data_IF_929872405058
#
_entry.id   IF_929872405058
#
_cell.length_a   1.000
_cell.length_b   1.000
_cell.length_c   1.000
_cell.angle_alpha   90.00
_cell.angle_beta   90.00
_cell.angle_gamma   90.00
#
_symmetry.space_group_name_H-M   'P 1'
#
loop_
_entity.id
_entity.type
_entity.pdbx_description
1 polymer ?
#
# COMPACT_ATOMS: atom_id res chain seq x y z
N UNK A 1 -36.96 -3.25 13.72
CA UNK A 1 -36.13 -2.67 13.12
C UNK A 1 -34.82 -3.46 13.33
N UNK A 2 -34.39 -3.83 12.36
CA UNK A 2 -32.93 -4.32 12.07
C UNK A 2 -31.85 -3.10 12.58
N UNK A 3 -31.35 -3.11 13.57
CA UNK A 3 -29.71 -2.22 13.86
C UNK A 3 -28.52 -3.09 13.46
N UNK A 4 -28.11 -1.86 12.74
CA UNK A 4 -26.73 -2.56 11.65
C UNK A 4 -25.47 -1.69 12.49
N UNK A 5 -24.63 -2.66 12.96
CA UNK A 5 -23.53 -1.99 13.82
C UNK A 5 -22.33 -2.24 12.88
N UNK A 6 -21.38 -1.96 12.46
CA UNK A 6 -20.66 -1.95 11.52
C UNK A 6 -19.56 -1.08 11.89
N UNK A 7 -18.32 -1.87 13.06
CA UNK A 7 -16.90 -1.04 12.90
C UNK A 7 -16.01 -2.27 11.92
N UNK A 8 -16.38 -2.78 11.24
CA UNK A 8 -16.34 -3.51 9.86
C UNK A 8 -16.58 -3.19 8.75
N UNK A 9 -15.62 -3.72 7.69
CA UNK A 9 -15.68 -3.12 6.27
C UNK A 9 -16.83 -4.70 5.25
N UNK A 10 -17.67 -4.51 4.92
CA UNK A 10 -18.18 -5.10 3.77
C UNK A 10 -18.98 -4.53 3.26
N UNK A 11 -19.60 -4.97 1.78
CA UNK A 11 -20.09 -4.67 0.78
C UNK A 11 -21.56 -5.43 0.86
N UNK A 12 -21.61 -6.37 1.58
CA UNK A 12 -23.02 -7.24 2.37
C UNK A 12 -23.36 -7.84 3.15
N UNK A 13 -24.26 -6.90 3.60
CA UNK A 13 -24.65 -6.58 5.49
C UNK A 13 -24.94 -8.54 5.61
N UNK A 14 -25.59 -9.21 4.83
CA UNK A 14 -25.65 -10.65 4.80
C UNK A 14 -24.45 -11.75 5.06
N UNK A 15 -23.46 -10.96 4.84
CA UNK A 15 -21.99 -12.08 5.04
C UNK A 15 -21.04 -11.64 5.98
N UNK A 16 -21.27 -11.02 7.08
CA UNK A 16 -21.00 -10.76 8.20
C UNK A 16 -20.77 -12.17 8.63
N UNK A 17 -19.42 -12.29 8.72
CA UNK A 17 -18.91 -13.79 9.56
C UNK A 17 -18.11 -13.56 10.34
N UNK A 18 -17.85 -14.48 11.79
CA UNK A 18 -16.99 -14.19 12.51
C UNK A 18 -15.58 -14.00 12.04
N UNK A 19 -15.62 -14.14 11.02
CA UNK A 19 -13.40 -13.58 10.48
C UNK A 19 -13.74 -12.41 10.15
N UNK A 20 -15.02 -11.54 9.68
CA UNK A 20 -14.72 -10.32 9.52
C UNK A 20 -14.53 -9.58 10.69
N UNK A 21 -14.98 -9.71 12.02
CA UNK A 21 -15.06 -9.93 13.42
C UNK A 21 -13.31 -9.67 13.88
N UNK A 22 -12.69 -8.78 14.20
CA UNK A 22 -11.52 -8.41 15.39
C UNK A 22 -12.42 -8.88 16.45
N UNK A 23 -12.06 -10.15 17.28
CA UNK A 23 -12.28 -10.59 18.48
C UNK A 23 -12.12 -9.35 19.63
N UNK A 24 -13.12 -8.37 19.75
CA UNK A 24 -13.10 -7.33 20.57
C UNK A 24 -13.74 -6.18 19.88
N UNK A 25 -15.15 -5.97 19.35
CA UNK A 25 -16.05 -5.40 18.42
C UNK A 25 -16.24 -4.24 19.01
N UNK A 26 -15.88 -3.77 20.34
CA UNK A 26 -15.96 -3.00 21.30
C UNK A 26 -14.95 -2.21 21.93
N UNK A 27 -13.72 -2.72 22.00
CA UNK A 27 -12.55 -1.80 22.70
C UNK A 27 -11.60 -1.97 21.51
N UNK A 28 -11.53 -0.53 21.16
CA UNK A 28 -10.32 0.48 21.08
C UNK A 28 -9.73 -0.27 19.54
N UNK A 29 -10.31 0.14 18.22
CA UNK A 29 -9.35 -0.29 17.33
C UNK A 29 -7.63 0.11 16.87
N UNK A 30 -6.70 -0.11 16.43
CA UNK A 30 -5.49 0.13 16.65
C UNK A 30 -5.29 0.40 14.66
N UNK A 31 -4.61 1.65 14.63
CA UNK A 31 -4.15 2.58 13.42
C UNK A 31 -2.29 2.65 14.10
N UNK A 32 -1.93 1.68 12.81
CA UNK A 32 -0.56 1.80 12.77
C UNK A 32 -0.43 3.24 11.75
N UNK A 33 0.96 3.67 12.18
CA UNK A 33 1.26 4.85 10.88
C UNK A 33 3.11 4.70 10.85
N UNK A 34 3.24 4.45 9.50
CA UNK A 34 4.25 4.53 8.80
C UNK A 34 4.83 5.61 8.28
N UNK A 35 5.82 6.49 8.32
CA UNK A 35 5.95 7.58 7.36
C UNK A 35 7.71 7.08 7.02
N UNK A 36 8.46 6.89 5.34
CA UNK A 36 8.76 6.96 4.78
C UNK A 36 9.61 8.12 3.79
N UNK A 37 10.76 8.54 4.64
CA UNK A 37 11.58 9.85 3.61
C UNK A 37 12.84 9.73 3.16
N UNK A 38 12.27 10.18 2.33
CA UNK A 38 13.74 9.83 1.24
C UNK A 38 14.28 10.92 0.79
N UNK A 39 15.65 11.16 0.46
CA UNK A 39 15.89 12.12 -0.89
C UNK A 39 16.82 10.96 -2.16
N UNK A 40 16.36 10.36 -2.98
CA UNK A 40 16.48 9.75 -3.90
C UNK A 40 17.18 10.29 -5.06
N UNK A 41 18.30 9.80 -5.43
CA UNK A 41 19.32 9.92 -6.33
C UNK A 41 18.67 10.03 -7.83
N UNK A 42 18.99 10.31 -8.59
CA UNK A 42 18.48 9.61 -10.11
C UNK A 42 18.43 8.56 -10.19
N UNK A 43 17.42 7.89 -10.99
CA UNK A 43 17.10 6.66 -10.91
C UNK A 43 16.56 6.22 -12.33
N UNK A 44 16.82 5.10 -12.52
CA UNK A 44 16.39 4.35 -13.56
C UNK A 44 14.97 3.64 -13.71
N UNK A 45 14.74 3.39 -14.90
CA UNK A 45 13.37 2.54 -15.24
C UNK A 45 14.01 1.31 -14.44
N UNK A 46 12.62 0.58 -13.42
CA UNK A 46 12.87 -0.55 -12.81
C UNK A 46 13.36 -0.46 -11.39
N UNK A 47 13.82 0.53 -11.06
CA UNK A 47 14.46 0.89 -9.76
C UNK A 47 13.04 0.88 -8.35
N UNK A 48 12.99 0.04 -7.49
CA UNK A 48 12.38 -0.17 -6.70
C UNK A 48 12.91 0.64 -5.19
N UNK A 49 11.79 1.46 -4.50
CA UNK A 49 12.21 1.91 -3.48
C UNK A 49 11.23 1.58 -2.16
N UNK A 50 12.05 0.26 -1.50
CA UNK A 50 11.64 -0.18 -0.22
C UNK A 50 11.11 0.78 0.80
N UNK A 51 9.79 0.59 1.46
CA UNK A 51 8.87 1.59 2.19
C UNK A 51 8.45 0.81 3.81
N UNK A 52 7.96 -0.21 3.61
CA UNK A 52 7.29 -0.91 4.61
C UNK A 52 6.98 -2.02 4.62
N UNK A 53 6.91 -3.11 5.56
CA UNK A 53 6.08 -4.31 5.49
C UNK A 53 5.03 -3.97 5.73
N UNK A 54 3.92 -5.13 5.01
CA UNK A 54 2.27 -5.18 5.39
C UNK A 54 2.43 -6.93 5.57
N UNK A 55 1.56 -7.08 6.51
CA UNK A 55 0.68 -8.24 6.15
C UNK A 55 -0.27 -8.61 5.70
N UNK A 56 -0.45 -9.46 4.78
CA UNK A 56 -1.78 -10.09 4.01
C UNK A 56 -2.94 -9.84 4.72
N UNK A 57 -3.06 -9.81 6.25
CA UNK A 57 -4.24 -9.54 6.91
C UNK A 57 -4.22 -8.35 7.24
N UNK A 58 -3.38 -7.28 7.43
CA UNK A 58 -3.56 -5.83 7.22
C UNK A 58 -4.44 -5.78 6.77
N UNK A 59 -5.25 -4.29 7.14
CA UNK A 59 -6.13 -3.37 6.12
C UNK A 59 -5.50 -2.04 5.86
N UNK A 60 -4.91 -1.87 4.84
CA UNK A 60 -4.48 -0.12 3.96
C UNK A 60 -5.86 0.51 3.99
N UNK A 61 -5.88 2.04 4.65
CA UNK A 61 -6.21 2.84 4.40
C UNK A 61 -5.79 3.94 4.07
N UNK A 62 -4.89 4.68 3.88
CA UNK A 62 -4.81 5.81 3.03
C UNK A 62 -3.26 5.56 2.71
N UNK A 63 -3.22 5.80 1.37
CA UNK A 63 -1.52 6.10 0.84
C UNK A 63 -1.43 7.58 0.25
N UNK A 64 -0.54 8.21 1.32
CA UNK A 64 -0.58 9.83 1.21
C UNK A 64 1.20 9.84 0.58
N UNK A 65 1.13 10.56 -0.82
CA UNK A 65 2.19 10.69 -1.78
C UNK A 65 3.02 12.37 -1.27
N UNK A 66 3.71 12.31 -1.43
CA UNK A 66 4.26 13.94 -1.78
C UNK A 66 5.66 13.63 -2.15
N UNK A 67 6.00 14.19 -3.21
CA UNK A 67 7.68 14.78 -3.60
C UNK A 67 7.81 15.73 -4.47
N UNK A 68 9.39 15.81 -4.39
CA UNK A 68 10.04 17.17 -4.96
C UNK A 68 9.78 16.61 -6.52
N UNK A 69 10.02 17.57 -7.72
CA UNK A 69 10.35 17.22 -9.27
C UNK A 69 11.58 16.56 -9.45
N UNK A 70 11.14 15.18 -10.13
CA UNK A 70 12.22 14.34 -10.55
C UNK A 70 12.88 15.07 -11.68
N UNK A 71 12.60 16.14 -12.37
CA UNK A 71 13.27 16.47 -13.48
C UNK A 71 12.58 16.77 -14.92
N UNK A 72 12.68 16.35 -15.96
CA UNK A 72 12.46 15.56 -17.23
C UNK A 72 11.49 14.84 -17.72
N UNK A 73 12.00 13.93 -16.33
CA UNK A 73 10.95 12.55 -16.80
C UNK A 73 11.00 11.81 -15.36
N UNK A 74 10.26 10.48 -15.02
CA UNK A 74 9.82 10.57 -13.94
C UNK A 74 7.97 9.99 -13.74
N UNK A 75 7.69 8.66 -13.57
CA UNK A 75 6.78 7.85 -13.24
C UNK A 75 7.00 6.94 -11.99
N UNK A 76 6.15 6.90 -11.13
CA UNK A 76 6.24 6.26 -9.91
C UNK A 76 4.92 5.19 -10.19
N UNK A 77 5.09 4.38 -9.85
CA UNK A 77 3.84 2.95 -9.41
C UNK A 77 4.04 2.69 -8.00
N UNK A 78 2.87 2.38 -7.48
CA UNK A 78 2.92 1.89 -5.99
C UNK A 78 2.13 0.32 -6.32
N UNK A 79 3.05 -0.32 -5.30
CA UNK A 79 2.30 -2.35 -4.92
C UNK A 79 3.31 -2.91 -3.98
N UNK A 80 2.87 -4.17 -4.18
CA UNK A 80 3.74 -5.17 -3.60
C UNK A 80 4.73 -5.92 -3.57
N UNK A 81 5.25 -6.22 -3.44
CA UNK A 81 6.74 -7.13 -3.30
C UNK A 81 6.66 -8.40 -2.20
N UNK A 82 6.99 -9.49 -2.78
CA UNK A 82 7.51 -10.48 -1.60
C UNK A 82 8.74 -9.82 -0.68
N UNK A 83 8.74 -10.33 0.18
CA UNK A 83 9.88 -10.34 0.77
C UNK A 83 11.03 -11.26 -0.16
N UNK A 84 12.10 -10.18 0.22
CA UNK A 84 13.25 -11.03 -0.63
C UNK A 84 14.02 -12.07 -0.10
N UNK A 85 14.37 -13.18 -0.77
CA UNK A 85 14.97 -14.33 0.05
C UNK A 85 16.48 -14.04 0.31
N UNK A 86 16.96 -12.99 0.31
CA UNK A 86 18.26 -12.58 1.23
C UNK A 86 18.67 -12.20 2.33
N UNK A 87 19.41 -13.05 3.03
CA UNK A 87 19.58 -12.57 4.50
C UNK A 87 19.86 -11.68 5.03
N UNK A 88 20.95 -11.13 4.02
CA UNK A 88 21.51 -8.96 4.32
C UNK A 88 20.29 -8.47 3.89
N UNK A 89 19.40 -8.27 3.26
CA UNK A 89 18.14 -7.29 2.96
C UNK A 89 18.51 -7.02 1.63
N UNK A 90 19.44 -7.14 0.84
CA UNK A 90 19.94 -5.98 0.07
C UNK A 90 19.34 -5.95 -1.82
N UNK A 91 18.56 -7.63 -1.59
CA UNK A 91 17.66 -7.47 -3.02
C UNK A 91 16.09 -7.23 -3.00
N UNK A 92 15.26 -6.96 -3.90
CA UNK A 92 14.04 -7.00 -3.59
C UNK A 92 13.43 -8.27 -3.99
N UNK A 93 12.46 -8.80 -3.49
CA UNK A 93 11.67 -10.33 -3.75
C UNK A 93 10.86 -9.91 -5.59
N UNK A 94 9.86 -10.65 -5.28
CA UNK A 94 9.42 -10.99 -6.31
C UNK A 94 7.79 -9.81 -6.64
N UNK A 95 8.04 -9.24 -7.71
CA UNK A 95 6.50 -8.02 -7.65
C UNK A 95 5.35 -8.93 -7.67
N UNK A 96 4.80 -8.66 -6.79
CA UNK A 96 3.68 -9.73 -6.64
C UNK A 96 2.27 -9.05 -7.73
N UNK A 97 2.26 -7.41 -7.18
CA UNK A 97 1.26 -6.46 -7.90
C UNK A 97 2.19 -5.05 -7.68
N UNK A 98 2.84 -4.86 -8.64
CA UNK A 98 3.75 -3.50 -8.74
C UNK A 98 2.55 -2.04 -9.01
N UNK A 99 1.82 -2.29 -9.39
CA UNK A 99 1.05 -1.09 -9.49
C UNK A 99 -0.15 -1.30 -9.17
N UNK A 100 -0.80 -1.94 -8.30
CA UNK A 100 -1.90 -1.98 -7.18
C UNK A 100 -2.49 -0.82 -6.35
N UNK A 101 -2.02 -0.09 -6.48
CA UNK A 101 -2.64 0.98 -5.29
C UNK A 101 -2.33 2.54 -6.29
N UNK A 102 -1.23 2.84 -7.63
CA UNK A 102 -1.24 3.74 -8.59
C UNK A 102 0.02 2.92 -9.59
N UNK A 103 -0.77 3.27 -10.52
CA UNK A 103 0.23 3.61 -11.93
C UNK A 103 0.50 4.89 -12.56
N UNK A 104 1.80 5.15 -13.12
CA UNK A 104 2.53 5.88 -13.85
C UNK A 104 1.77 7.19 -13.25
N UNK A 105 2.49 7.35 -11.61
CA UNK A 105 2.11 9.02 -11.10
C UNK A 105 3.54 9.72 -11.21
N UNK A 106 2.65 11.01 -12.26
CA UNK A 106 4.15 11.53 -12.83
C UNK A 106 4.16 12.90 -11.27
N UNK A 107 5.59 12.36 -11.35
CA UNK A 107 6.76 13.50 -10.29
C UNK A 107 7.64 14.69 -11.26
N UNK A 108 7.31 14.60 -12.64
CA UNK A 108 8.34 15.23 -13.33
C UNK A 108 7.63 16.83 -13.86
N UNK A 109 6.27 16.76 -14.08
CA UNK A 109 5.48 17.99 -14.37
C UNK A 109 5.55 18.45 -13.21
N UNK A 110 5.28 18.73 -12.43
CA UNK A 110 5.29 18.81 -11.08
C UNK A 110 5.40 18.40 -9.54
N UNK A 111 6.06 19.23 -8.56
CA UNK A 111 5.89 18.61 -7.09
C UNK A 111 4.54 18.09 -6.62
N UNK A 112 4.64 16.61 -6.19
CA UNK A 112 2.89 16.21 -5.60
C UNK A 112 3.52 16.76 -3.88
N UNK A 113 2.11 17.26 -3.41
CA UNK A 113 1.75 17.29 -2.22
C UNK A 113 0.43 17.03 -1.21
N UNK A 114 1.07 15.33 -0.55
CA UNK A 114 -0.09 15.50 0.06
C UNK A 114 -1.40 14.39 -1.29
N UNK A 115 -0.88 14.03 -1.89
CA UNK A 115 -2.01 13.53 -2.69
C UNK A 115 -2.15 11.47 -2.29
N UNK A 116 -3.24 11.40 -2.16
CA UNK A 116 -3.72 9.81 -1.72
C UNK A 116 -3.61 8.99 -3.21
N UNK A 117 -3.22 7.91 -2.99
CA UNK A 117 -2.96 7.08 -3.82
C UNK A 117 -3.41 5.68 -3.84
N UNK A 118 -4.45 5.36 -3.50
CA UNK A 118 -4.95 3.94 -2.97
C UNK A 118 -5.45 3.96 -4.05
N UNK A 119 -6.50 5.06 -4.98
CA UNK A 119 -7.75 4.62 -5.71
C UNK A 119 -7.45 4.69 -7.48
N UNK A 120 -6.89 3.21 -7.66
CA UNK A 120 -6.36 2.65 -9.06
C UNK A 120 -7.58 2.45 -10.01
N UNK A 121 -7.15 1.79 -11.17
CA UNK A 121 -8.43 1.30 -12.12
C UNK A 121 -9.26 0.08 -11.58
N UNK A 122 -9.02 -0.91 -11.03
CA UNK A 122 -8.98 -1.65 -9.98
C UNK A 122 -9.35 -1.38 -8.87
N UNK A 123 -9.26 -0.92 -8.02
CA UNK A 123 -9.08 -0.45 -6.71
C UNK A 123 -10.21 0.93 -6.25
N UNK A 124 -11.79 1.18 -5.72
CA UNK A 124 -12.31 2.57 -5.18
C UNK A 124 -12.07 2.45 -3.73
N UNK A 125 -12.62 3.48 -3.53
CA UNK A 125 -13.00 4.06 -2.15
C UNK A 125 -13.46 3.02 -1.04
N UNK A 126 -14.48 2.60 -1.75
CA UNK A 126 -15.19 0.89 -1.18
C UNK A 126 -13.49 -0.33 -0.92
N UNK A 127 -12.89 -0.28 -1.25
CA UNK A 127 -12.11 -1.01 -1.00
C UNK A 127 -10.91 -1.22 -0.31
N UNK A 128 -10.71 0.18 0.29
CA UNK A 128 -10.42 0.79 1.79
C UNK A 128 -10.97 -0.06 2.82
N UNK A 129 -10.02 -0.78 3.70
CA UNK A 129 -10.48 -1.77 4.30
C UNK A 129 -10.33 -2.95 4.38
N UNK A 130 -10.66 -3.57 2.95
CA UNK A 130 -10.46 -4.65 2.82
C UNK A 130 -8.77 -4.96 2.81
N UNK A 131 -8.82 -6.42 3.44
CA UNK A 131 -7.30 -7.08 3.84
C UNK A 131 -6.74 -7.33 2.83
N UNK A 132 -4.89 -6.90 2.51
CA UNK A 132 -4.16 -6.81 2.08
C UNK A 132 -4.55 -8.62 0.58
N UNK A 133 -4.44 -9.55 1.22
CA UNK A 133 -4.90 -10.75 0.63
C UNK A 133 -5.72 -10.59 -0.78
N UNK A 134 -7.08 -9.75 0.14
CA UNK A 134 -8.64 -9.48 -1.04
C UNK A 134 -8.06 -8.55 -1.94
N UNK A 135 -7.36 -7.41 -1.92
CA UNK A 135 -7.25 -6.84 -2.51
C UNK A 135 -6.22 -7.11 -3.53
N UNK A 136 -5.05 -8.39 -3.80
CA UNK A 136 -4.88 -8.79 -4.15
C UNK A 136 -5.26 -10.18 -4.88
N UNK A 137 -6.48 -9.93 -4.57
CA UNK A 137 -7.36 -11.20 -5.56
C UNK A 137 -7.54 -12.68 -5.30
N UNK A 138 -6.85 -12.51 -3.66
CA UNK A 138 -6.53 -13.87 -3.76
C UNK A 138 -7.96 -14.54 -2.69
N UNK A 139 -7.67 -16.26 -3.08
CA UNK A 139 -9.31 -16.96 -2.54
C UNK A 139 -9.29 -16.96 -0.82
N UNK A 140 -7.86 -17.09 -0.33
CA UNK A 140 -7.78 -17.31 0.82
C UNK A 140 -6.19 -16.45 1.30
N UNK A 141 -6.10 -15.91 2.92
CA UNK A 141 -5.13 -15.06 3.46
C UNK A 141 -3.99 -16.36 3.46
N UNK A 142 -2.73 -15.54 2.62
CA UNK A 142 -1.75 -16.51 2.29
C UNK A 142 -0.84 -16.65 3.84
N UNK A 143 -1.13 -15.33 4.86
CA UNK A 143 -0.68 -15.97 6.09
C UNK A 143 1.15 -15.52 6.11
N UNK A 144 1.06 -14.03 5.11
CA UNK A 144 2.98 -13.96 4.94
C UNK A 144 2.77 -12.04 5.04
N UNK A 145 4.05 -11.79 4.54
CA UNK A 145 4.54 -10.70 4.80
C UNK A 145 4.79 -10.00 3.04
N UNK A 146 4.08 -8.84 2.79
CA UNK A 146 4.76 -7.92 1.43
C UNK A 146 4.99 -6.76 2.06
N UNK A 147 6.43 -6.16 0.94
CA UNK A 147 6.65 -4.95 1.11
C UNK A 147 6.14 -4.14 0.19
N UNK A 148 5.66 -2.92 0.80
CA UNK A 148 4.98 -2.03 -0.15
C UNK A 148 6.26 -1.09 -0.37
N UNK A 149 6.31 -1.18 -1.74
CA UNK A 149 7.62 -0.35 -2.90
C UNK A 149 6.76 0.64 -3.51
N UNK A 150 7.49 1.72 -4.10
CA UNK A 150 7.49 2.52 -5.06
C UNK A 150 8.25 1.86 -6.29
N UNK A 151 8.03 1.92 -7.26
CA UNK A 151 8.98 1.38 -8.61
C UNK A 151 9.04 2.74 -9.50
N UNK A 152 9.76 2.79 -9.96
CA UNK A 152 9.63 3.92 -11.04
C UNK A 152 9.67 2.95 -12.83
N UNK A 153 8.43 3.09 -13.21
CA UNK A 153 8.09 3.02 -14.00
C UNK A 153 8.69 3.71 -15.45
N UNK A 154 9.34 5.18 -15.19
CA UNK A 154 10.02 6.10 -15.99
C UNK A 154 11.15 6.91 -14.87
N UNK A 155 12.61 6.22 -15.20
CA UNK A 155 13.57 7.27 -14.49
C UNK A 155 13.37 8.59 -14.01
N UNK A 156 13.78 9.02 -13.40
CA UNK A 156 14.04 10.43 -12.93
C UNK A 156 15.13 10.94 -13.64
N UNK A 157 15.31 12.04 -14.01
CA UNK A 157 16.67 12.90 -14.59
C UNK A 157 17.89 13.56 -13.42
N UNK A 158 16.91 13.73 -12.24
CA UNK A 158 17.88 14.62 -10.79
C UNK A 158 17.40 13.64 -9.51
N UNK A 159 17.88 13.97 -8.58
CA UNK A 159 17.95 14.06 -7.69
C UNK A 159 16.17 14.77 -6.83
N UNK A 160 15.20 13.78 -6.14
CA UNK A 160 14.35 14.37 -5.50
C UNK A 160 13.61 13.85 -4.19
N UNK A 161 13.27 14.61 -3.88
CA UNK A 161 12.58 14.03 -2.05
C UNK A 161 11.60 13.12 -2.38
N UNK A 162 11.22 12.11 -1.69
CA UNK A 162 10.50 11.37 -1.97
C UNK A 162 9.16 11.25 0.05
N UNK A 163 8.59 11.06 0.03
CA UNK A 163 7.53 11.01 1.01
C UNK A 163 6.53 10.18 1.04
N UNK A 164 6.32 8.75 1.68
CA UNK A 164 4.94 8.21 1.48
C UNK A 164 4.60 8.00 2.90
N UNK A 165 3.38 8.02 3.19
CA UNK A 165 2.40 8.64 4.61
C UNK A 165 1.76 7.09 3.93
N UNK A 166 1.92 5.93 5.28
CA UNK A 166 0.92 5.14 5.11
C UNK A 166 -0.06 4.83 6.76
N UNK A 167 -1.15 4.62 6.69
CA UNK A 167 -1.71 4.44 7.98
C UNK A 167 -3.05 2.83 7.69
N UNK A 168 -2.48 2.00 8.73
CA UNK A 168 -2.97 1.13 8.59
C UNK A 168 -3.70 0.31 9.82
N UNK A 169 -4.49 -1.04 9.56
CA UNK A 169 -4.90 -1.46 11.26
C UNK A 169 -4.68 -2.70 10.91
N UNK A 170 -3.75 -3.39 12.22
CA UNK A 170 -3.47 -4.87 11.88
C UNK A 170 -4.10 -5.96 11.65
N UNK A 171 -4.34 -6.98 10.75
CA UNK A 171 -4.84 -7.95 10.53
C UNK A 171 -4.85 -8.68 12.02
N UNK A 172 -5.75 -10.15 12.48
CA UNK A 172 -5.59 -10.80 13.36
C UNK A 172 -4.65 -11.83 12.70
N UNK A 173 -3.60 -11.66 13.18
CA UNK A 173 -2.53 -13.01 12.85
C UNK A 173 -3.41 -14.08 13.64
N UNK A 174 -3.12 -15.04 12.71
CA UNK A 174 -3.95 -16.83 13.14
C UNK A 174 -3.27 -17.32 12.53
#
# INVERSE_FOLDING_TARGET
MATFYSDVFSSDPSTFTKQDRRAGALTAGAVLYKRAYLTIPDTANGDVIRLCKVHSSDRIHKLVMSSGDSGTAGTIDLGLYDLPDDPDGSGIGTAVDDDLFASAIDVNTAALSQVDQFDEAALDDFDRGKQVWELLGLSSDPQKEYELCATMDAGSTQAFEFLLEVEWSPGSAS
#
